data_IF_531942659314
#
_entry.id   IF_531942659314
#
_cell.length_a   1.000
_cell.length_b   1.000
_cell.length_c   1.000
_cell.angle_alpha   90.00
_cell.angle_beta   90.00
_cell.angle_gamma   90.00
#
_symmetry.space_group_name_H-M   'P 1'
#
loop_
_entity.id
_entity.type
_entity.pdbx_description
1 polymer ?
#
# COMPACT_ATOMS: atom_id res chain seq x y z
N UNK A 1 8.22 18.67 -7.51
CA UNK A 1 8.86 18.16 -6.20
C UNK A 1 9.54 16.99 -5.88
N UNK A 2 9.17 15.92 -6.67
CA UNK A 2 10.23 14.41 -6.59
C UNK A 2 11.47 14.58 -7.17
N UNK A 3 11.62 15.13 -8.55
CA UNK A 3 12.70 15.39 -8.89
C UNK A 3 13.90 16.20 -8.42
N UNK A 4 13.49 17.35 -7.82
CA UNK A 4 13.92 18.02 -6.79
C UNK A 4 14.65 17.27 -5.51
N UNK A 5 13.96 16.36 -4.69
CA UNK A 5 14.23 15.35 -3.47
C UNK A 5 15.35 14.30 -3.95
N UNK A 6 14.96 13.72 -5.10
CA UNK A 6 16.34 13.11 -5.56
C UNK A 6 17.79 13.37 -5.58
N UNK A 7 17.38 14.29 -6.96
CA UNK A 7 19.10 15.23 -6.80
C UNK A 7 19.41 16.09 -5.43
N UNK A 8 18.89 16.24 -4.23
CA UNK A 8 19.39 16.23 -3.44
C UNK A 8 19.71 15.31 -2.65
N UNK A 9 19.35 14.07 -2.68
CA UNK A 9 19.89 12.94 -2.00
C UNK A 9 20.73 12.63 -2.53
N UNK A 10 21.33 12.59 -4.38
CA UNK A 10 22.51 12.39 -5.00
C UNK A 10 23.47 13.55 -4.55
N UNK A 11 22.72 14.56 -4.14
CA UNK A 11 24.11 15.58 -4.17
C UNK A 11 24.47 15.38 -2.88
N UNK A 12 23.84 15.12 -1.52
CA UNK A 12 24.07 14.97 -0.31
C UNK A 12 24.60 13.53 -0.02
N UNK A 13 25.09 12.57 -0.94
CA UNK A 13 25.79 11.20 -0.60
C UNK A 13 26.90 11.67 -1.51
N UNK A 14 26.99 11.66 -2.77
CA UNK A 14 28.03 12.49 -3.09
C UNK A 14 29.03 14.00 -2.42
N UNK A 15 28.51 14.60 -1.66
CA UNK A 15 29.21 15.10 -0.63
C UNK A 15 30.19 14.62 0.78
N UNK A 16 28.87 13.68 0.98
CA UNK A 16 29.61 12.83 2.40
C UNK A 16 30.22 11.89 1.53
N UNK A 17 30.04 11.14 0.32
CA UNK A 17 31.64 10.73 -0.07
C UNK A 17 32.94 11.10 -0.33
N UNK A 18 32.93 12.65 -0.97
CA UNK A 18 33.96 13.57 -0.86
C UNK A 18 34.73 14.18 0.37
N UNK A 19 33.51 14.14 1.16
CA UNK A 19 34.38 14.45 2.79
C UNK A 19 34.86 13.35 3.39
N UNK A 20 34.27 12.40 3.24
CA UNK A 20 35.25 10.82 3.81
C UNK A 20 36.48 10.52 3.19
N UNK A 21 36.18 10.72 1.68
CA UNK A 21 37.36 10.31 1.01
C UNK A 21 38.58 11.58 1.00
N UNK A 22 38.45 13.27 1.33
CA UNK A 22 39.13 13.77 1.24
C UNK A 22 39.72 14.30 2.69
N UNK A 23 38.62 13.82 3.74
CA UNK A 23 39.07 14.40 5.40
C UNK A 23 38.94 13.07 6.22
N UNK A 24 38.48 11.94 5.75
CA UNK A 24 38.70 10.93 6.37
C UNK A 24 39.67 10.00 5.88
N UNK A 25 40.06 10.29 4.74
CA UNK A 25 41.25 9.27 4.48
C UNK A 25 40.66 7.91 3.75
N UNK A 26 39.22 7.85 3.68
CA UNK A 26 38.79 6.12 3.38
C UNK A 26 38.63 6.64 1.76
N UNK A 27 39.85 5.64 0.56
CA UNK A 27 40.10 5.57 -0.41
C UNK A 27 39.29 4.45 -0.94
N UNK A 28 38.31 3.50 -0.06
CA UNK A 28 37.35 2.64 -0.44
C UNK A 28 35.78 2.84 -0.78
N UNK A 29 35.47 3.96 -0.34
CA UNK A 29 34.34 4.67 -0.04
C UNK A 29 33.28 4.70 -1.46
N UNK A 30 34.00 5.01 -2.73
CA UNK A 30 33.58 4.49 -3.93
C UNK A 30 33.35 3.44 -4.61
N UNK A 31 34.17 2.57 -4.22
CA UNK A 31 33.87 0.95 -4.06
C UNK A 31 32.76 0.52 -3.30
N UNK A 32 32.43 1.20 -2.07
CA UNK A 32 31.65 0.52 -0.83
C UNK A 32 30.32 1.31 -1.54
N UNK A 33 30.07 2.73 -2.50
CA UNK A 33 29.10 3.25 -2.38
C UNK A 33 28.55 1.96 -4.08
N UNK A 34 29.77 1.76 -4.86
CA UNK A 34 29.32 0.96 -6.30
C UNK A 34 28.72 -0.59 -5.64
N UNK A 35 29.04 -0.93 -4.60
CA UNK A 35 28.75 -2.00 -4.28
C UNK A 35 27.47 -2.36 -3.76
N UNK A 36 27.38 -1.37 -2.82
CA UNK A 36 26.05 -0.94 -2.16
C UNK A 36 24.51 -0.79 -2.97
N UNK A 37 25.00 -0.09 -4.38
CA UNK A 37 24.13 -0.14 -5.59
C UNK A 37 23.30 -1.19 -5.89
N UNK A 38 25.14 -2.58 -5.98
CA UNK A 38 24.27 -3.36 -6.82
C UNK A 38 23.82 -4.76 -5.84
N UNK A 39 24.52 -4.55 -4.54
CA UNK A 39 23.90 -5.24 -3.52
C UNK A 39 21.92 -4.55 -3.57
N UNK A 40 21.67 -3.23 -3.20
CA UNK A 40 20.40 -2.90 -3.17
C UNK A 40 19.84 -3.65 -4.32
N UNK A 41 20.41 -3.29 -5.60
CA UNK A 41 19.73 -4.23 -6.42
C UNK A 41 18.78 -5.31 -6.59
N UNK A 42 20.53 -6.26 -6.77
CA UNK A 42 20.07 -7.83 -5.74
C UNK A 42 18.66 -8.28 -5.09
N UNK A 43 18.68 -6.90 -3.85
CA UNK A 43 17.87 -7.27 -2.79
C UNK A 43 15.99 -6.87 -3.57
N UNK A 44 16.18 -5.50 -4.50
CA UNK A 44 14.74 -5.05 -5.31
C UNK A 44 14.41 -6.68 -5.85
N UNK A 45 15.09 -7.19 -6.59
CA UNK A 45 14.79 -8.04 -7.24
C UNK A 45 14.26 -9.51 -6.46
N UNK A 46 15.16 -9.33 -5.29
CA UNK A 46 14.73 -10.83 -4.70
C UNK A 46 13.10 -10.76 -3.65
N UNK A 47 13.10 -8.97 -3.71
CA UNK A 47 11.78 -8.47 -2.48
C UNK A 47 10.34 -8.49 -3.80
N UNK A 48 10.96 -8.05 -4.96
CA UNK A 48 9.81 -8.24 -6.46
C UNK A 48 9.70 -9.99 -6.89
N UNK A 49 10.40 -10.70 -6.82
CA UNK A 49 10.20 -11.97 -6.95
C UNK A 49 9.01 -11.88 -5.74
N UNK A 50 9.64 -12.29 -4.96
CA UNK A 50 8.60 -12.88 -3.25
C UNK A 50 7.15 -12.03 -3.48
N UNK A 51 7.40 -10.63 -4.29
CA UNK A 51 5.70 -9.93 -3.87
C UNK A 51 5.03 -10.77 -5.28
N UNK A 52 5.83 -10.62 -6.17
CA UNK A 52 4.63 -11.61 -7.34
C UNK A 52 4.22 -12.72 -7.13
N UNK A 53 4.33 -13.79 -6.84
CA UNK A 53 4.54 -14.77 -6.01
C UNK A 53 2.92 -14.82 -4.83
N UNK A 54 3.56 -14.05 -4.35
CA UNK A 54 2.18 -14.04 -2.75
C UNK A 54 1.00 -12.55 -3.99
N UNK A 55 1.12 -11.48 -4.73
CA UNK A 55 0.45 -10.64 -5.25
C UNK A 55 -0.29 -11.37 -6.11
N UNK A 56 0.41 -12.10 -7.15
CA UNK A 56 -0.70 -13.49 -8.38
C UNK A 56 -1.54 -13.70 -7.31
N UNK A 57 -1.00 -14.94 -6.29
CA UNK A 57 -2.01 -16.01 -5.48
C UNK A 57 -3.46 -15.20 -4.98
N UNK A 58 -2.97 -14.07 -4.17
CA UNK A 58 -3.92 -13.49 -3.44
C UNK A 58 -4.83 -12.50 -4.51
N UNK A 59 -4.52 -12.17 -5.28
CA UNK A 59 -5.15 -11.13 -6.65
C UNK A 59 -6.10 -12.51 -7.25
N UNK A 60 -5.47 -13.11 -7.53
CA UNK A 60 -6.36 -14.70 -8.33
C UNK A 60 -7.15 -15.15 -7.31
N UNK A 61 -7.23 -15.04 -6.23
CA UNK A 61 -8.74 -15.74 -5.40
C UNK A 61 -9.13 -14.46 -5.15
N UNK A 62 -8.86 -13.14 -5.02
CA UNK A 62 -9.88 -12.17 -4.72
C UNK A 62 -10.53 -11.98 -6.32
N UNK A 63 -10.11 -12.53 -7.67
CA UNK A 63 -10.92 -12.56 -8.51
C UNK A 63 -12.32 -13.55 -8.66
N UNK A 64 -11.54 -14.93 -8.27
CA UNK A 64 -12.68 -15.82 -7.54
C UNK A 64 -13.50 -15.86 -7.07
N UNK A 65 -13.50 -14.51 -5.13
CA UNK A 65 -14.27 -14.41 -4.76
C UNK A 65 -15.13 -13.38 -5.39
N UNK A 66 -14.89 -12.69 -6.50
CA UNK A 66 -15.83 -11.41 -6.82
C UNK A 66 -16.46 -12.08 -7.67
N UNK A 67 -16.18 -12.92 -8.60
CA UNK A 67 -16.57 -13.74 -9.72
C UNK A 67 -17.66 -14.41 -8.84
N UNK A 68 -17.88 -15.24 -7.92
CA UNK A 68 -19.11 -15.93 -6.79
C UNK A 68 -19.98 -14.96 -5.97
N UNK A 69 -19.52 -13.89 -6.49
CA UNK A 69 -20.37 -12.69 -5.52
C UNK A 69 -20.34 -12.48 -4.26
N UNK A 70 -19.17 -13.17 -3.49
CA UNK A 70 -18.98 -12.46 -2.32
C UNK A 70 -18.84 -11.62 -1.80
N UNK A 71 -17.98 -10.60 -2.77
CA UNK A 71 -17.46 -9.44 -2.57
C UNK A 71 -18.87 -8.54 -2.63
N UNK A 72 -19.90 -8.69 -3.82
CA UNK A 72 -21.11 -7.99 -3.60
C UNK A 72 -22.23 -7.92 -2.84
N UNK A 73 -21.86 -9.61 -1.58
CA UNK A 73 -22.99 -9.99 -1.12
C UNK A 73 -22.03 -8.90 0.69
N UNK A 74 -20.80 -9.16 0.45
CA UNK A 74 -20.11 -7.73 1.61
C UNK A 74 -20.46 -6.72 1.48
N UNK A 75 -20.56 -6.34 0.43
CA UNK A 75 -20.63 -4.68 -0.07
C UNK A 75 -22.28 -4.80 0.29
N UNK A 76 -23.08 -5.61 0.07
CA UNK A 76 -24.07 -5.23 0.66
C UNK A 76 -25.10 -5.29 2.14
N UNK A 77 -23.97 -6.03 2.94
CA UNK A 77 -23.86 -5.95 4.48
C UNK A 77 -23.30 -4.49 4.91
N UNK A 78 -22.19 -4.45 4.51
CA UNK A 78 -21.57 -2.83 5.14
C UNK A 78 -21.88 -1.89 4.40
N UNK A 79 -23.05 -1.81 3.24
CA UNK A 79 -23.70 -0.55 2.96
C UNK A 79 -24.41 0.15 3.53
N UNK A 80 -24.94 -0.08 4.72
CA UNK A 80 -25.57 0.34 5.58
C UNK A 80 -24.76 1.19 6.63
N UNK A 81 -23.49 0.69 7.16
CA UNK A 81 -22.59 1.36 7.53
C UNK A 81 -22.05 2.85 7.10
N UNK A 82 -21.67 2.29 5.68
CA UNK A 82 -21.26 3.81 5.00
C UNK A 82 -21.92 4.29 4.38
N UNK A 83 -23.14 4.61 4.45
CA UNK A 83 -24.42 4.84 4.33
C UNK A 83 -24.19 6.04 5.19
N UNK A 84 -24.36 5.46 6.49
CA UNK A 84 -23.76 6.56 7.40
C UNK A 84 -22.74 7.48 8.16
N UNK A 85 -21.50 6.89 7.98
CA UNK A 85 -20.45 7.33 7.86
C UNK A 85 -20.41 8.85 6.60
N UNK A 86 -20.97 7.82 5.50
CA UNK A 86 -20.79 8.96 4.33
C UNK A 86 -21.59 9.44 3.63
N UNK A 87 -22.30 10.38 4.35
CA UNK A 87 -23.98 10.81 4.19
C UNK A 87 -24.03 11.50 2.67
N UNK A 88 -22.52 12.10 2.17
CA UNK A 88 -22.40 13.11 1.22
C UNK A 88 -22.87 12.12 -0.51
N UNK A 89 -21.98 11.13 -0.08
CA UNK A 89 -22.15 9.87 -1.15
C UNK A 89 -23.77 9.36 -1.72
N UNK A 90 -23.94 9.54 -2.54
CA UNK A 90 -25.55 9.13 -2.84
C UNK A 90 -25.78 7.49 -2.62
N UNK A 91 -26.65 7.51 -1.99
CA UNK A 91 -27.63 5.92 -2.12
C UNK A 91 -26.94 5.25 -4.24
N UNK A 92 -26.81 3.85 -4.05
CA UNK A 92 -26.14 3.48 -5.27
C UNK A 92 -24.99 4.00 -6.05
N UNK A 93 -24.46 4.69 -5.43
CA UNK A 93 -22.97 5.79 -5.95
C UNK A 93 -21.94 4.77 -6.06
N UNK A 94 -21.49 3.90 -7.37
CA UNK A 94 -20.61 2.98 -7.34
C UNK A 94 -19.32 3.28 -6.47
N UNK A 95 -18.96 4.54 -5.83
CA UNK A 95 -17.98 5.21 -5.00
C UNK A 95 -18.21 4.10 -3.97
N UNK A 96 -19.29 3.53 -3.09
CA UNK A 96 -19.84 2.70 -1.84
C UNK A 96 -19.58 1.59 -2.02
N UNK A 97 -19.51 0.96 -3.30
CA UNK A 97 -19.11 -0.28 -3.40
C UNK A 97 -17.59 -0.67 -3.41
N UNK A 98 -17.01 0.40 -4.12
CA UNK A 98 -15.47 0.19 -4.47
C UNK A 98 -14.55 0.76 -3.22
N UNK A 99 -15.11 1.46 -2.32
CA UNK A 99 -15.07 1.54 -0.69
C UNK A 99 -15.11 -0.04 0.15
N UNK A 100 -15.95 -0.36 0.06
CA UNK A 100 -16.68 -1.49 0.82
C UNK A 100 -15.79 -2.10 0.15
N UNK A 101 -14.99 -2.62 -0.81
CA UNK A 101 -14.45 -3.68 -1.63
C UNK A 101 -13.13 -3.54 -1.03
N UNK A 102 -12.35 -2.33 -1.20
CA UNK A 102 -11.07 -1.69 -0.26
C UNK A 102 -11.25 -2.71 0.69
N UNK A 103 -12.30 -2.27 1.83
CA UNK A 103 -12.21 -2.51 2.99
C UNK A 103 -12.18 -3.90 3.43
N UNK A 104 -12.97 -4.61 2.84
CA UNK A 104 -13.23 -6.09 2.54
C UNK A 104 -11.78 -6.97 2.30
N UNK A 105 -11.05 -6.17 1.19
CA UNK A 105 -9.77 -6.47 0.95
C UNK A 105 -8.45 -6.34 1.85
N UNK A 106 -8.34 -5.26 2.30
CA UNK A 106 -7.79 -4.79 3.63
C UNK A 106 -8.62 -5.94 4.73
N UNK A 107 -9.17 -5.97 5.30
CA UNK A 107 -9.95 -6.64 6.39
C UNK A 107 -9.65 -8.12 6.30
N UNK A 108 -9.41 -8.56 5.15
CA UNK A 108 -8.79 -9.77 4.74
C UNK A 108 -7.53 -10.40 4.34
N UNK A 109 -6.63 -8.89 4.53
CA UNK A 109 -5.28 -9.02 4.56
C UNK A 109 -5.01 -9.15 3.12
N UNK A 110 -5.47 -8.38 2.28
CA UNK A 110 -5.15 -8.52 0.52
C UNK A 110 -4.91 -7.50 0.26
N UNK A 111 -4.00 -6.82 0.73
CA UNK A 111 -3.89 -5.22 1.06
C UNK A 111 -3.46 -4.61 -0.11
N UNK A 112 -2.64 -5.70 -1.27
CA UNK A 112 -2.26 -4.84 -2.24
C UNK A 112 -3.56 -5.29 -3.33
N UNK A 113 -3.95 -6.12 -3.12
CA UNK A 113 -5.18 -5.89 -4.04
C UNK A 113 -6.01 -4.62 -3.68
N UNK A 114 -6.28 -4.50 -2.65
CA UNK A 114 -6.85 -2.97 -1.83
C UNK A 114 -6.70 -1.99 -2.69
N UNK A 115 -5.14 -1.78 -2.88
CA UNK A 115 -4.37 -0.35 -3.74
C UNK A 115 -5.48 0.18 -4.82
N UNK A 116 -5.27 -0.84 -5.69
CA UNK A 116 -5.86 -0.17 -6.93
C UNK A 116 -7.26 -0.13 -6.90
N UNK A 117 -8.13 -0.82 -6.23
CA UNK A 117 -9.43 -0.82 -5.48
C UNK A 117 -9.79 0.41 -5.04
N UNK A 118 -8.86 1.35 -3.99
CA UNK A 118 -8.58 1.99 -3.60
C UNK A 118 -8.37 3.75 -4.21
N UNK A 119 -7.71 3.02 -5.31
CA UNK A 119 -7.36 4.48 -6.15
C UNK A 119 -8.90 4.41 -7.12
N UNK A 120 -9.31 3.61 -7.40
CA UNK A 120 -10.92 3.65 -8.52
C UNK A 120 -12.02 4.53 -7.12
N UNK A 121 -12.10 3.59 -5.71
CA UNK A 121 -12.81 4.52 -5.21
C UNK A 121 -12.40 5.79 -5.05
N UNK A 122 -11.54 6.41 -5.08
CA UNK A 122 -10.69 8.03 -4.65
C UNK A 122 -11.34 8.40 -6.33
N UNK A 123 -11.06 8.32 -7.40
CA UNK A 123 -11.43 8.49 -8.27
C UNK A 123 -13.25 8.81 -8.38
N UNK A 124 -13.48 7.74 -8.28
CA UNK A 124 -15.61 7.46 -8.07
C UNK A 124 -16.02 8.68 -7.08
N UNK A 125 -15.01 9.11 -6.05
CA UNK A 125 -15.30 10.32 -4.59
C UNK A 125 -14.81 11.44 -5.63
N UNK A 126 -13.90 11.59 -5.84
CA UNK A 126 -13.91 12.94 -6.71
C UNK A 126 -14.26 13.71 -7.50
N UNK A 127 -15.50 12.64 -8.68
CA UNK A 127 -16.75 13.22 -9.26
C UNK A 127 -17.52 13.93 -8.42
N UNK A 128 -17.61 13.38 -6.84
CA UNK A 128 -18.76 13.44 -6.58
C UNK A 128 -18.09 15.60 -5.76
N UNK A 129 -16.60 15.65 -5.68
CA UNK A 129 -16.01 16.43 -5.02
C UNK A 129 -17.00 18.25 -5.61
N UNK A 130 -17.38 19.44 -5.10
CA UNK A 130 -17.44 20.57 -5.31
C UNK A 130 -16.26 21.09 -5.26
N UNK A 131 -15.23 20.85 -5.22
CA UNK A 131 -14.30 21.31 -4.81
C UNK A 131 -12.59 20.63 -5.04
N UNK A 132 -12.23 20.13 -6.74
CA UNK A 132 -11.46 19.31 -7.16
C UNK A 132 -9.76 19.38 -6.63
N UNK A 133 -9.72 20.92 -6.15
CA UNK A 133 -8.07 21.22 -5.29
C UNK A 133 -8.22 21.03 -3.74
N UNK A 134 -9.27 20.61 -3.14
CA UNK A 134 -9.55 19.95 -2.08
C UNK A 134 -10.13 18.98 -1.86
N UNK A 135 -9.85 17.91 -1.06
CA UNK A 135 -10.58 16.98 -0.50
C UNK A 135 -11.52 16.48 0.54
N UNK A 136 -12.79 15.96 -0.61
CA UNK A 136 -14.21 16.24 0.40
C UNK A 136 -14.03 15.60 2.00
N UNK A 137 -14.91 15.67 2.82
CA UNK A 137 -15.36 14.86 3.85
C UNK A 137 -15.02 13.36 3.49
N UNK A 138 -15.88 12.79 2.64
CA UNK A 138 -15.91 11.34 1.97
C UNK A 138 -14.13 10.86 1.42
N UNK A 139 -13.47 11.56 0.88
CA UNK A 139 -12.39 11.45 0.45
C UNK A 139 -11.17 10.77 1.58
N UNK A 140 -11.51 12.14 3.00
CA UNK A 140 -10.66 12.15 4.22
C UNK A 140 -10.99 10.96 5.03
N UNK A 141 -12.01 10.45 5.07
CA UNK A 141 -13.01 9.60 6.00
C UNK A 141 -12.18 7.93 4.98
N UNK A 142 -12.70 7.78 3.94
CA UNK A 142 -11.75 6.93 3.36
C UNK A 142 -10.36 6.60 3.21
N UNK A 143 -9.58 7.27 3.48
CA UNK A 143 -8.22 7.85 3.66
C UNK A 143 -7.83 7.45 5.21
N UNK A 144 -8.75 8.01 6.32
CA UNK A 144 -8.38 7.50 7.35
C UNK A 144 -8.68 6.25 8.04
N UNK A 145 -9.17 5.51 7.25
CA UNK A 145 -9.86 4.22 6.81
C UNK A 145 -9.08 3.29 6.62
N UNK A 146 -8.83 3.69 5.63
CA UNK A 146 -7.16 2.85 4.77
C UNK A 146 -5.89 2.59 6.12
N UNK A 147 -5.82 4.20 6.27
CA UNK A 147 -4.56 4.31 7.18
C UNK A 147 -4.55 3.63 8.55
N UNK A 148 -6.06 3.29 9.37
CA UNK A 148 -6.49 2.60 10.84
C UNK A 148 -6.12 1.45 10.32
N UNK A 149 -5.94 0.69 9.27
CA UNK A 149 -5.62 -0.44 8.81
C UNK A 149 -6.41 -1.82 10.19
N UNK A 150 -7.08 -1.75 9.71
CA UNK A 150 -8.10 -2.74 10.01
C UNK A 150 -8.05 -3.90 9.15
N UNK A 151 -7.10 -4.97 9.88
CA UNK A 151 -7.04 -6.22 9.58
C UNK A 151 -7.83 -7.01 10.54
N UNK A 152 -8.27 -8.26 10.24
CA UNK A 152 -8.78 -8.93 10.70
C UNK A 152 -8.15 -9.78 10.79
N UNK A 153 -7.02 -10.86 9.58
CA UNK A 153 -6.46 -11.85 9.81
C UNK A 153 -5.47 -11.55 9.24
N UNK A 154 -4.07 -10.93 10.00
CA UNK A 154 -2.78 -10.61 9.59
C UNK A 154 -1.59 -11.51 9.35
N UNK A 155 -2.17 -12.17 8.00
CA UNK A 155 -1.24 -13.17 7.36
C UNK A 155 0.13 -12.41 6.81
N UNK A 156 0.43 -11.61 6.46
CA UNK A 156 1.61 -10.45 6.07
C UNK A 156 2.11 -10.75 7.07
N UNK A 157 1.81 -10.53 8.66
CA UNK A 157 2.90 -10.08 9.88
C UNK A 157 2.76 -11.40 9.91
N UNK A 158 2.11 -12.49 10.41
CA UNK A 158 2.41 -13.93 10.38
C UNK A 158 3.69 -14.56 9.43
N UNK A 159 3.37 -14.17 8.01
CA UNK A 159 4.63 -14.70 7.13
C UNK A 159 5.69 -13.67 7.61
N UNK A 160 5.94 -12.61 7.78
CA UNK A 160 7.37 -12.01 8.23
C UNK A 160 7.48 -12.61 9.49
N UNK A 161 7.37 -12.85 10.31
CA UNK A 161 7.37 -13.48 12.06
C UNK A 161 8.13 -14.66 11.54
N UNK A 162 7.51 -15.46 10.65
CA UNK A 162 8.36 -16.88 10.03
C UNK A 162 9.16 -16.89 9.67
N UNK A 163 9.23 -15.70 8.65
CA UNK A 163 10.76 -15.58 7.92
C UNK A 163 11.98 -15.00 8.74
N UNK A 164 11.56 -14.49 10.08
CA UNK A 164 12.28 -13.45 11.32
C UNK A 164 12.53 -14.63 12.30
N UNK A 165 12.10 -15.91 12.37
CA UNK A 165 12.37 -16.74 13.02
C UNK A 165 11.48 -17.04 14.22
N UNK A 166 10.49 -16.56 14.14
CA UNK A 166 9.56 -16.54 15.48
C UNK A 166 9.13 -17.86 15.66
N UNK A 167 9.34 -18.68 16.82
CA UNK A 167 8.36 -20.23 17.13
C UNK A 167 7.08 -20.13 17.41
N UNK A 168 6.94 -19.02 17.47
CA UNK A 168 5.09 -19.15 17.18
C UNK A 168 4.35 -17.84 16.18
N UNK A 169 4.62 -17.94 14.89
CA UNK A 169 4.05 -16.41 13.92
C UNK A 169 2.36 -16.26 14.14
N UNK A 170 1.90 -16.90 15.02
CA UNK A 170 0.19 -16.71 14.61
C UNK A 170 -0.05 -16.20 16.19
N UNK A 171 0.55 -16.32 17.27
CA UNK A 171 0.63 -15.72 18.83
C UNK A 171 0.65 -14.03 18.71
N UNK A 172 -0.39 -13.30 18.65
CA UNK A 172 -0.29 -12.06 18.80
C UNK A 172 -0.66 -11.54 20.58
#
# INVERSE_FOLDING_TARGET
>A
MLNGLWLGFFLIAALAALGRWLIGGDPAVFAAIVESLFAMARLAVEIMVLLFGTLTLWLGLLRIAEAAGLVAWLARLLGPLFRRLMPEVPAGHPALGLITMNFAANALGLDNAATPIGLKAMRELQTLNPHPEAASNAQILFLVLNASSLTLLPVTIFMYRAQQGAPDPTLV
#
